data_IF_789573847212
#
_entry.id   IF_789573847212
#
_cell.length_a   1.000
_cell.length_b   1.000
_cell.length_c   1.000
_cell.angle_alpha   90.00
_cell.angle_beta   90.00
_cell.angle_gamma   90.00
#
_symmetry.space_group_name_H-M   'P 1'
#
loop_
_entity.id
_entity.type
_entity.pdbx_description
1 polymer ?
#
# COMPACT_ATOMS: atom_id res chain seq x y z
N UNK A 1 -8.40 -8.92 9.00
CA UNK A 1 -9.27 -7.06 9.33
C UNK A 1 -7.50 -6.24 9.55
N UNK A 2 -8.08 -5.19 8.77
CA UNK A 2 -7.13 -4.27 8.54
C UNK A 2 -7.12 -2.98 9.72
N UNK A 3 -7.58 -3.44 10.89
CA UNK A 3 -7.90 -2.41 11.90
C UNK A 3 -7.34 -2.24 12.53
N UNK A 4 -6.09 -2.92 13.38
CA UNK A 4 -4.91 -2.21 14.28
C UNK A 4 -3.80 -2.03 13.96
N UNK A 5 -3.06 -0.96 14.03
CA UNK A 5 -1.79 -0.70 13.64
C UNK A 5 -0.78 -1.62 15.23
N UNK A 6 -0.48 -2.76 14.65
CA UNK A 6 0.20 -4.14 14.87
C UNK A 6 1.27 -4.60 13.89
N UNK A 7 2.41 -4.97 14.63
CA UNK A 7 3.41 -5.55 13.45
C UNK A 7 3.35 -6.58 12.76
N UNK A 8 1.99 -7.09 12.81
CA UNK A 8 1.53 -8.40 12.02
C UNK A 8 0.32 -7.62 11.30
N UNK A 9 0.34 -6.49 11.17
CA UNK A 9 -0.98 -5.44 10.27
C UNK A 9 -0.67 -5.64 8.46
N UNK A 10 0.73 -5.78 7.80
CA UNK A 10 0.95 -6.17 6.99
C UNK A 10 1.21 -7.59 6.91
N UNK A 11 2.12 -7.49 7.67
CA UNK A 11 2.34 -9.48 7.44
C UNK A 11 1.61 -10.48 6.97
N UNK A 12 -0.07 -10.15 7.90
CA UNK A 12 -1.02 -11.06 8.08
C UNK A 12 -0.86 -11.79 6.71
N UNK A 13 -0.70 -10.52 5.43
CA UNK A 13 -1.64 -11.00 3.88
C UNK A 13 0.04 -12.72 3.73
N UNK A 14 1.34 -12.07 4.09
CA UNK A 14 2.52 -12.95 3.78
C UNK A 14 2.32 -14.41 4.09
N UNK A 15 1.17 -15.41 3.30
CA UNK A 15 1.07 -16.04 3.13
C UNK A 15 0.58 -17.00 1.70
N UNK A 16 0.92 -18.09 1.48
CA UNK A 16 1.15 -18.47 0.13
C UNK A 16 -0.33 -19.43 -0.50
N UNK A 17 -1.64 -18.64 0.47
CA UNK A 17 -2.59 -18.87 -0.80
C UNK A 17 -2.92 -17.59 -1.67
N UNK A 18 -3.30 -18.58 -2.57
CA UNK A 18 -3.60 -17.61 -3.97
C UNK A 18 -4.15 -16.06 -3.97
N UNK A 19 -3.71 -15.28 -4.38
CA UNK A 19 -4.24 -14.23 -4.21
C UNK A 19 -5.52 -13.56 -4.85
N UNK A 20 -6.50 -13.36 -4.13
CA UNK A 20 -7.86 -13.48 -4.27
C UNK A 20 -8.89 -12.69 -5.76
N UNK A 21 -9.66 -12.94 -5.93
CA UNK A 21 -9.51 -11.96 -7.50
C UNK A 21 -10.54 -11.11 -6.82
N UNK A 22 -11.24 -11.11 -6.01
CA UNK A 22 -12.06 -9.71 -5.59
C UNK A 22 -10.74 -8.94 -5.14
N UNK A 23 -9.39 -8.91 -5.23
CA UNK A 23 -8.51 -7.58 -4.66
C UNK A 23 -8.74 -7.24 -5.75
N UNK A 24 -8.09 -7.48 -7.01
CA UNK A 24 -8.24 -7.23 -8.62
C UNK A 24 -9.56 -6.15 -8.88
N UNK A 25 -10.36 -6.76 -8.37
CA UNK A 25 -11.80 -6.10 -8.38
C UNK A 25 -11.73 -4.52 -7.40
N UNK A 26 -11.63 -4.44 -6.46
CA UNK A 26 -11.42 -3.57 -4.84
C UNK A 26 -10.61 -2.71 -5.72
N UNK A 27 -9.58 -3.03 -5.91
CA UNK A 27 -8.16 -2.14 -6.88
C UNK A 27 -8.86 -1.17 -7.66
N UNK A 28 -9.66 -1.59 -9.21
CA UNK A 28 -9.81 -1.41 -10.12
C UNK A 28 -11.40 -0.09 -9.57
N UNK A 29 -12.17 -0.64 -8.54
CA UNK A 29 -13.05 0.50 -8.40
C UNK A 29 -12.36 1.49 -7.34
N UNK A 30 -11.10 1.46 -6.85
CA UNK A 30 -10.77 2.23 -6.08
C UNK A 30 -9.89 3.20 -6.87
N UNK A 31 -8.90 2.53 -8.27
CA UNK A 31 -8.79 3.62 -8.92
C UNK A 31 -9.69 4.16 -9.65
N UNK A 32 -11.04 3.71 -10.22
CA UNK A 32 -11.52 4.48 -10.60
C UNK A 32 -12.22 6.04 -10.20
N UNK A 33 -12.71 5.45 -9.03
CA UNK A 33 -13.21 6.42 -8.01
C UNK A 33 -12.19 7.51 -7.75
N UNK A 34 -10.78 7.45 -7.49
CA UNK A 34 -9.72 8.40 -7.14
C UNK A 34 -9.68 8.99 -9.04
N UNK A 35 -9.66 8.31 -10.10
CA UNK A 35 -9.87 9.41 -11.55
C UNK A 35 -10.91 10.12 -11.31
N UNK A 36 -12.17 9.50 -11.20
CA UNK A 36 -13.27 10.78 -11.13
C UNK A 36 -13.25 11.92 -10.02
N UNK A 37 -12.69 11.62 -8.68
CA UNK A 37 -12.36 12.65 -8.32
C UNK A 37 -11.47 13.50 -8.46
N UNK A 38 -10.65 13.18 -9.28
CA UNK A 38 -9.35 14.35 -9.92
C UNK A 38 -9.66 14.61 -11.10
N UNK A 39 -10.66 14.30 -12.00
CA UNK A 39 -11.39 14.98 -13.03
C UNK A 39 -12.44 16.03 -12.62
N UNK A 40 -12.84 15.50 -10.88
CA UNK A 40 -14.10 16.54 -10.54
C UNK A 40 -13.32 17.73 -10.03
N UNK A 41 -11.75 17.46 -9.63
CA UNK A 41 -11.09 18.86 -9.51
C UNK A 41 -10.46 19.92 -10.11
N UNK A 42 -10.61 19.09 -11.49
CA UNK A 42 -10.42 20.27 -12.76
C UNK A 42 -11.61 21.32 -12.80
N UNK A 43 -12.81 20.68 -12.66
CA UNK A 43 -14.36 21.60 -13.09
C UNK A 43 -14.58 22.38 -11.46
N UNK A 44 -14.12 22.22 -10.80
CA UNK A 44 -14.59 22.62 -9.37
C UNK A 44 -13.82 24.44 -8.76
N UNK A 45 -14.67 24.58 -8.49
CA UNK A 45 -14.21 25.78 -7.84
C UNK A 45 -13.06 26.00 -6.37
N UNK A 46 -12.16 27.03 -6.56
CA UNK A 46 -10.87 26.72 -5.74
C UNK A 46 -11.39 26.06 -5.09
N UNK A 47 -12.23 26.32 -3.37
CA UNK A 47 -12.43 26.12 -2.12
C UNK A 47 -12.69 24.32 -2.22
N UNK A 48 -13.76 24.31 -3.42
CA UNK A 48 -13.35 22.42 -3.61
C UNK A 48 -12.47 21.74 -4.13
N UNK A 49 -11.64 22.23 -4.98
CA UNK A 49 -10.47 21.86 -5.60
C UNK A 49 -9.42 21.39 -4.65
N UNK A 50 -9.62 21.93 -3.06
CA UNK A 50 -8.34 21.66 -2.06
C UNK A 50 -8.71 20.79 -1.44
N UNK A 51 -10.17 20.21 -1.51
CA UNK A 51 -10.89 19.04 -0.51
C UNK A 51 -10.86 17.85 -1.78
N UNK A 52 -11.10 18.11 -2.84
CA UNK A 52 -11.16 17.05 -3.63
C UNK A 52 -9.52 16.11 -3.83
N UNK A 53 -8.67 17.34 -4.11
CA UNK A 53 -7.15 16.86 -3.99
C UNK A 53 -6.90 16.10 -2.89
N UNK A 54 -7.35 16.64 -1.94
CA UNK A 54 -6.98 15.55 -0.40
C UNK A 54 -7.59 14.00 -0.66
N UNK A 55 -9.05 13.81 -1.33
CA UNK A 55 -9.90 13.14 -1.29
C UNK A 55 -8.77 12.19 -2.27
N UNK A 56 -8.42 12.78 -3.44
CA UNK A 56 -7.82 11.73 -4.99
C UNK A 56 -6.82 11.56 -4.48
N UNK A 57 -5.76 11.95 -3.94
CA UNK A 57 -4.21 11.71 -3.11
C UNK A 57 -4.47 10.23 -2.20
N UNK A 58 -5.74 10.55 -1.25
CA UNK A 58 -6.30 9.56 -0.32
C UNK A 58 -6.25 8.41 -0.94
N UNK A 59 -7.39 8.37 -2.32
CA UNK A 59 -7.42 7.45 -3.36
C UNK A 59 -5.93 6.97 -4.08
N UNK A 60 -5.00 7.60 -4.24
CA UNK A 60 -4.03 6.85 -4.46
C UNK A 60 -3.00 6.60 -3.88
N UNK A 61 -2.82 6.70 -2.64
CA UNK A 61 -2.67 5.96 -0.98
C UNK A 61 -2.97 4.74 -1.00
N UNK A 62 -4.18 4.36 -0.96
CA UNK A 62 -5.49 2.99 -1.14
C UNK A 62 -5.19 2.08 -2.12
N UNK A 63 -4.62 2.96 -3.52
CA UNK A 63 -4.65 2.09 -4.65
C UNK A 63 -2.79 1.26 -4.38
N UNK A 64 -2.20 2.11 -4.28
CA UNK A 64 -0.67 1.81 -3.71
C UNK A 64 -0.60 0.99 -2.72
N UNK A 65 -1.35 1.02 -1.56
CA UNK A 65 -1.52 0.20 -0.54
C UNK A 65 -2.08 -1.11 -1.07
N UNK A 66 -2.89 -1.08 -1.77
CA UNK A 66 -3.80 -2.69 -2.04
C UNK A 66 -2.60 -3.54 -2.78
N UNK A 67 -1.75 -2.53 -3.84
CA UNK A 67 -0.46 -3.24 -4.65
C UNK A 67 0.57 -3.66 -3.47
N UNK A 68 1.03 -3.06 -2.56
CA UNK A 68 1.76 -3.51 -1.67
C UNK A 68 1.17 -5.04 -0.78
N UNK A 69 -0.25 -5.09 -0.71
CA UNK A 69 -0.72 -5.87 0.17
C UNK A 69 -0.77 -7.35 -1.06
N UNK A 70 -0.58 -7.02 -2.36
CA UNK A 70 -0.58 -8.45 -3.41
C UNK A 70 0.86 -8.51 -3.35
N UNK A 71 2.37 -7.72 -3.87
CA UNK A 71 3.23 -8.25 -3.95
C UNK A 71 4.03 -8.75 -2.70
N UNK A 72 3.57 -8.65 -1.20
CA UNK A 72 3.87 -9.33 -0.02
C UNK A 72 3.08 -10.58 -0.11
N UNK A 73 1.79 -10.90 -0.94
CA UNK A 73 1.21 -12.40 -1.13
C UNK A 73 1.55 -13.15 -1.86
N UNK A 74 2.28 -12.21 -2.99
CA UNK A 74 2.97 -13.13 -4.37
C UNK A 74 4.43 -13.77 -3.46
N UNK A 75 5.01 -12.92 -3.10
CA UNK A 75 6.70 -13.02 -1.92
C UNK A 75 6.51 -14.31 -1.32
N UNK A 76 5.20 -14.79 -0.68
CA UNK A 76 5.15 -15.64 -0.02
C UNK A 76 4.53 -17.27 -1.03
N UNK A 77 3.88 -16.63 -2.19
CA UNK A 77 3.69 -17.69 -2.76
C UNK A 77 5.16 -18.05 -3.66
N UNK A 78 5.79 -17.13 -3.89
CA UNK A 78 7.35 -17.44 -4.44
C UNK A 78 8.26 -18.43 -3.39
N UNK A 79 8.53 -17.54 -2.10
CA UNK A 79 8.85 -18.57 -0.49
C UNK A 79 8.81 -19.51 -1.03
N UNK A 80 7.02 -19.87 -1.04
CA UNK A 80 6.47 -21.68 -1.01
C UNK A 80 7.24 -22.52 -2.30
N UNK A 81 7.31 -21.84 -3.32
CA UNK A 81 8.17 -22.72 -4.52
C UNK A 81 9.26 -22.39 -4.43
N UNK A 82 10.21 -21.98 -3.28
CA UNK A 82 11.22 -22.30 -3.40
C UNK A 82 12.34 -21.58 -4.37
N UNK A 83 11.15 -20.33 -5.18
CA UNK A 83 11.74 -19.40 -6.20
C UNK A 83 12.25 -18.29 -5.39
N UNK A 84 13.41 -18.56 -4.47
CA UNK A 84 13.96 -16.64 -4.00
C UNK A 84 14.47 -15.67 -4.40
N UNK A 85 15.05 -15.55 -5.22
CA UNK A 85 14.93 -14.89 -6.31
C UNK A 85 13.59 -13.52 -6.57
N UNK A 86 12.77 -14.62 -7.25
CA UNK A 86 11.10 -13.63 -7.39
C UNK A 86 10.40 -13.20 -5.86
N UNK A 87 10.85 -14.04 -5.02
CA UNK A 87 10.14 -13.66 -3.64
C UNK A 87 11.29 -12.09 -3.37
N UNK A 88 12.42 -11.89 -3.41
CA UNK A 88 13.38 -10.80 -3.38
C UNK A 88 12.18 -9.70 -4.10
N UNK A 89 12.10 -9.92 -5.63
CA UNK A 89 11.71 -9.05 -6.04
C UNK A 89 10.59 -8.41 -5.63
N UNK A 90 9.66 -9.50 -5.06
CA UNK A 90 8.38 -9.03 -4.41
C UNK A 90 8.12 -8.03 -3.86
N UNK A 91 9.17 -8.54 -2.50
CA UNK A 91 8.96 -7.51 -1.38
C UNK A 91 9.85 -6.33 -1.71
N UNK A 92 11.09 -6.11 -2.92
CA UNK A 92 11.42 -4.80 -2.98
C UNK A 92 10.47 -4.24 -3.78
N UNK A 93 9.20 -4.39 -4.78
CA UNK A 93 8.15 -3.72 -5.18
C UNK A 93 7.21 -3.17 -4.02
N UNK A 94 7.15 -4.21 -3.08
CA UNK A 94 6.28 -3.98 -2.05
C UNK A 94 6.42 -2.95 -1.11
N UNK A 95 8.23 -2.57 -1.34
CA UNK A 95 8.87 -1.64 -0.26
C UNK A 95 8.78 -0.62 -0.71
N UNK A 96 8.83 -0.23 -2.66
CA UNK A 96 8.85 0.77 -3.15
C UNK A 96 7.31 1.32 -3.22
N UNK A 97 6.33 0.29 -3.46
CA UNK A 97 4.66 1.23 -3.41
C UNK A 97 4.39 1.63 -2.21
N UNK A 98 5.09 0.85 -1.37
CA UNK A 98 4.67 1.40 0.67
C UNK A 98 5.34 2.71 0.62
N UNK A 99 6.81 3.04 -0.03
CA UNK A 99 7.14 4.54 0.24
C UNK A 99 6.50 5.18 -0.61
N UNK A 100 6.58 5.04 -2.10
CA UNK A 100 5.38 6.02 -3.01
C UNK A 100 3.79 6.06 -1.91
N UNK A 101 3.14 5.31 -1.07
CA UNK A 101 2.21 5.15 -0.78
C UNK A 101 2.27 6.49 0.83
N UNK A 102 3.12 6.70 1.09
CA UNK A 102 3.92 7.13 1.83
C UNK A 102 3.84 8.83 1.74
N UNK A 103 4.61 8.50 1.03
CA UNK A 103 4.77 10.20 0.08
C UNK A 103 3.85 10.80 -0.22
N UNK A 104 2.87 10.03 -0.96
CA UNK A 104 1.42 10.58 -1.70
C UNK A 104 0.96 11.21 -0.27
N UNK A 105 0.73 10.60 0.74
CA UNK A 105 -0.03 11.28 1.67
C UNK A 105 0.33 12.03 2.10
N UNK A 106 2.21 12.44 2.45
CA UNK A 106 2.58 13.05 3.14
C UNK A 106 2.94 14.58 2.03
N UNK A 107 2.14 14.58 0.98
CA UNK A 107 1.51 15.56 -0.24
C UNK A 107 0.49 16.32 0.68
N UNK A 108 -0.79 15.62 1.47
CA UNK A 108 -1.73 16.00 1.77
C UNK A 108 -2.16 16.05 3.48
N UNK A 109 -1.10 16.14 3.87
CA UNK A 109 -0.94 16.09 5.49
C UNK A 109 -1.75 17.18 6.02
N UNK A 110 -3.22 17.27 6.54
CA UNK A 110 -3.85 18.41 7.31
C UNK A 110 -3.88 18.15 8.66
N UNK A 111 -3.96 17.19 9.32
CA UNK A 111 -4.09 16.76 10.94
C UNK A 111 -3.58 16.22 11.55
N UNK A 112 -3.96 15.53 12.93
CA UNK A 112 -3.07 14.57 13.66
C UNK A 112 -3.05 13.25 12.75
N UNK A 113 -4.40 12.77 12.54
CA UNK A 113 -4.77 11.80 11.63
C UNK A 113 -3.87 11.45 10.88
N UNK A 114 -3.72 12.20 10.07
CA UNK A 114 -3.19 12.32 8.49
C UNK A 114 -1.64 11.73 9.18
N UNK A 115 -0.47 12.24 10.32
CA UNK A 115 0.38 11.95 10.33
C UNK A 115 0.56 10.72 11.55
N UNK A 116 -0.52 10.14 12.15
CA UNK A 116 -0.60 9.43 12.78
C UNK A 116 -0.34 7.93 11.45
N UNK A 117 -1.16 8.29 10.84
CA UNK A 117 -1.20 7.32 10.11
C UNK A 117 0.22 6.97 8.84
N UNK A 118 0.75 8.32 8.23
CA UNK A 118 2.33 8.01 8.08
C UNK A 118 3.38 7.41 9.02
N UNK A 119 3.05 7.97 10.53
CA UNK A 119 4.01 7.02 11.52
C UNK A 119 3.17 5.70 11.73
N UNK A 120 2.36 6.14 11.46
CA UNK A 120 1.48 3.85 11.22
C UNK A 120 2.05 3.33 10.77
N UNK A 121 2.19 3.45 9.58
CA UNK A 121 2.78 2.93 8.23
C UNK A 121 4.27 2.47 8.84
N UNK A 122 5.30 3.91 8.33
CA UNK A 122 6.25 4.05 8.75
C UNK A 122 6.85 2.39 9.41
N UNK A 123 6.05 2.46 10.91
CA UNK A 123 6.43 1.69 12.33
C UNK A 123 6.31 0.31 12.17
N UNK A 124 4.32 0.36 11.61
CA UNK A 124 4.01 -1.18 11.40
C UNK A 124 4.47 -1.81 10.11
N UNK A 125 4.32 -1.29 8.86
CA UNK A 125 4.11 -1.65 7.64
C UNK A 125 5.37 -1.81 7.24
N UNK A 126 6.33 -0.52 7.27
CA UNK A 126 7.52 -0.31 6.30
C UNK A 126 8.89 -1.39 6.87
N UNK A 127 9.07 -0.78 8.42
CA UNK A 127 9.94 -1.63 9.32
C UNK A 127 9.39 -3.33 9.16
N UNK A 128 8.05 -3.56 9.44
CA UNK A 128 7.50 -4.80 9.08
C UNK A 128 8.35 -5.85 7.84
N UNK A 129 8.18 -4.92 6.67
CA UNK A 129 8.50 -5.34 5.61
C UNK A 129 10.10 -5.44 4.84
N UNK A 130 10.52 -5.03 5.50
CA UNK A 130 12.14 -4.47 5.67
C UNK A 130 12.85 -5.81 6.46
N UNK A 131 12.35 -6.23 7.16
CA UNK A 131 12.35 -7.24 8.28
C UNK A 131 12.19 -8.50 7.90
N UNK A 132 11.22 -8.33 6.95
CA UNK A 132 10.93 -9.66 6.02
C UNK A 132 12.05 -10.04 4.48
N UNK A 133 12.51 -8.94 4.26
CA UNK A 133 13.48 -8.90 2.95
C UNK A 133 14.75 -9.18 3.27
N UNK A 134 15.24 -8.56 4.80
CA UNK A 134 16.54 -8.56 5.29
C UNK A 134 16.50 -10.66 5.81
N UNK A 135 15.38 -11.00 6.01
CA UNK A 135 15.59 -12.31 6.22
C UNK A 135 15.55 -12.86 5.13
N UNK A 136 14.78 -12.56 3.90
CA UNK A 136 14.79 -13.68 2.48
C UNK A 136 16.15 -13.78 1.82
N UNK A 137 16.56 -12.36 2.03
CA UNK A 137 18.41 -11.81 1.74
C UNK A 137 19.30 -12.87 2.37
N UNK A 138 19.09 -13.23 3.85
CA UNK A 138 19.97 -13.95 4.60
C UNK A 138 19.84 -15.09 3.86
N UNK A 139 18.66 -15.99 3.62
CA UNK A 139 18.21 -17.14 3.37
C UNK A 139 18.65 -17.63 1.69
N UNK A 140 19.15 -16.96 1.15
CA UNK A 140 19.87 -17.06 -0.40
C UNK A 140 21.01 -17.15 0.09
#
# INVERSE_FOLDING_TARGET
GFNFPVRGMLMKHHNNQPVPEWWGEVNELYTNAMVEIYRSHDASPPKAKRLLFYWGKRGEYVVEYLSVIKSVREAAIANAAGDSEKALEHYETAMENLYNAIDTLSDIVKDQGDRGLIAVLNKFAFEALNEAFEKALDAE
#
